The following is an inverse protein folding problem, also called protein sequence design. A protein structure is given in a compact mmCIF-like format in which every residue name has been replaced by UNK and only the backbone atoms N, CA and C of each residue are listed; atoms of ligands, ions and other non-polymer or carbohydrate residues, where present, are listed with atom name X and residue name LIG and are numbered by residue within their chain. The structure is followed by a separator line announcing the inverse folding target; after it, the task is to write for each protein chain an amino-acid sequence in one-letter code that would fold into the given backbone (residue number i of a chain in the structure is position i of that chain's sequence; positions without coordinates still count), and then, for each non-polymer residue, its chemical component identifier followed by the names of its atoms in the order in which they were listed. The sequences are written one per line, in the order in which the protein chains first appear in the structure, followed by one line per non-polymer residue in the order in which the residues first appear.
data_IF_873089197604
#
_entry.id   IF_873089197604
#
_cell.length_a   1.000
_cell.length_b   1.000
_cell.length_c   1.000
_cell.angle_alpha   90.00
_cell.angle_beta   90.00
_cell.angle_gamma   90.00
#
_symmetry.space_group_name_H-M   'P 1'
#
loop_
_entity.id
_entity.type
_entity.pdbx_description
1 polymer ?
#
# COMPACT_ATOMS: atom_id res chain seq x y z
N UNK A 1 -8.88 -1.04 -22.45
CA UNK A 1 -8.23 -1.01 -20.87
C UNK A 1 -9.28 0.39 -20.81
N UNK A 2 -9.90 0.36 -19.49
CA UNK A 2 -10.32 1.49 -17.99
C UNK A 2 -9.07 2.12 -18.10
N UNK A 3 -8.98 4.08 -18.87
CA UNK A 3 -7.98 4.53 -19.62
C UNK A 3 -6.46 4.09 -17.20
N UNK A 4 -6.02 4.66 -17.42
CA UNK A 4 -5.43 4.41 -15.45
C UNK A 4 -6.33 5.73 -14.92
N UNK A 5 -6.73 6.96 -15.35
CA UNK A 5 -7.62 8.19 -14.93
C UNK A 5 -8.98 7.65 -14.75
N UNK A 6 -9.61 6.09 -15.40
CA UNK A 6 -10.75 5.80 -14.77
C UNK A 6 -10.33 4.96 -13.52
N UNK A 7 -9.49 4.33 -13.15
CA UNK A 7 -9.23 3.53 -11.93
C UNK A 7 -9.63 4.39 -10.35
N UNK A 8 -8.94 5.66 -10.84
CA UNK A 8 -9.77 6.23 -9.37
C UNK A 8 -10.68 7.63 -10.03
N UNK A 9 -11.56 7.32 -10.76
CA UNK A 9 -12.74 7.83 -11.24
C UNK A 9 -13.89 7.50 -10.52
N UNK A 10 -14.16 6.92 -9.67
CA UNK A 10 -15.32 6.21 -8.84
C UNK A 10 -15.29 7.37 -7.72
N UNK A 11 -16.34 7.96 -8.04
CA UNK A 11 -16.99 9.14 -6.84
C UNK A 11 -18.07 8.50 -6.62
N UNK A 12 -18.28 8.68 -4.86
CA UNK A 12 -19.36 7.93 -4.57
C UNK A 12 -20.65 8.95 -4.39
N UNK A 13 -21.27 8.37 -5.37
CA UNK A 13 -23.44 8.73 -5.53
C UNK A 13 -23.63 9.17 -3.76
N UNK A 14 -23.07 10.10 -3.39
CA UNK A 14 -23.67 10.81 -2.05
C UNK A 14 -25.27 10.68 -1.85
N UNK A 15 -26.23 10.58 -2.88
CA UNK A 15 -27.57 10.45 -2.69
C UNK A 15 -27.45 8.70 -1.95
N UNK A 16 -27.02 7.95 -3.41
CA UNK A 16 -26.98 6.79 -2.44
C UNK A 16 -26.65 5.93 -0.97
N UNK A 17 -25.61 7.08 -1.14
CA UNK A 17 -25.01 6.36 0.71
C UNK A 17 -25.67 6.80 1.93
N UNK A 18 -26.34 8.22 1.50
CA UNK A 18 -27.61 8.69 2.36
C UNK A 18 -28.70 7.56 1.99
N UNK A 19 -29.26 7.40 1.02
CA UNK A 19 -30.33 7.08 0.86
C UNK A 19 -29.71 5.11 1.77
N UNK A 20 -28.47 4.65 1.55
CA UNK A 20 -28.51 3.54 2.42
C UNK A 20 -28.24 3.43 3.87
N UNK A 21 -27.97 4.57 3.97
CA UNK A 21 -27.87 4.70 5.63
C UNK A 21 -29.63 5.25 6.58
N UNK A 22 -30.17 5.83 5.40
CA UNK A 22 -31.43 5.64 6.14
C UNK A 22 -32.17 5.21 6.57
N UNK A 23 -32.07 3.60 4.77
CA UNK A 23 -32.60 2.38 4.69
C UNK A 23 -32.01 1.69 6.02
N UNK A 24 -30.55 1.57 6.30
CA UNK A 24 -29.86 0.43 7.67
C UNK A 24 -30.45 0.90 8.75
N UNK A 25 -30.87 2.75 9.13
CA UNK A 25 -31.30 2.88 10.45
C UNK A 25 -33.10 2.54 10.18
N UNK A 26 -33.36 2.78 9.02
CA UNK A 26 -34.72 2.05 9.43
C UNK A 26 -35.31 0.40 9.30
N UNK A 27 -33.91 -0.32 8.67
CA UNK A 27 -34.30 -1.88 9.07
C UNK A 27 -33.77 -1.99 10.28
N UNK A 28 -32.39 -0.87 10.97
CA UNK A 28 -32.83 -1.88 12.48
C UNK A 28 -33.55 -0.95 13.63
N UNK A 29 -34.41 -0.52 13.12
CA UNK A 29 -35.24 0.71 14.03
C UNK A 29 -36.91 -0.08 13.91
N UNK A 30 -37.18 -0.91 12.20
CA UNK A 30 -38.32 -2.25 12.50
C UNK A 30 -37.38 -3.67 13.02
N UNK A 31 -36.41 -3.97 12.84
CA UNK A 31 -35.78 -5.26 13.59
C UNK A 31 -35.88 -5.17 15.14
N UNK A 32 -35.36 -3.62 15.51
CA UNK A 32 -35.62 -3.80 17.05
C UNK A 32 -36.75 -3.94 17.24
N UNK A 33 -38.14 -2.91 16.89
CA UNK A 33 -39.00 -2.42 17.60
C UNK A 33 -40.30 -3.26 17.12
N UNK A 34 -40.59 -3.26 15.87
CA UNK A 34 -41.37 -4.01 15.22
C UNK A 34 -41.52 -5.53 15.04
N UNK A 35 -40.54 -6.09 15.08
CA UNK A 35 -40.24 -7.50 14.62
C UNK A 35 -40.63 -8.36 15.70
N UNK A 36 -41.26 -9.40 15.14
CA UNK A 36 -41.58 -10.58 16.98
C UNK A 36 -40.40 -11.43 17.29
N UNK A 37 -39.78 -11.71 17.93
CA UNK A 37 -38.46 -12.57 17.93
C UNK A 37 -39.02 -14.22 18.92
N UNK A 38 -38.44 -15.46 18.50
CA UNK A 38 -38.82 -15.95 19.15
C UNK A 38 -37.51 -16.32 20.23
N UNK A 39 -36.60 -16.34 20.39
CA UNK A 39 -35.51 -16.46 20.57
C UNK A 39 -34.54 -15.66 21.20
N UNK A 40 -34.65 -15.12 22.33
CA UNK A 40 -33.65 -13.74 22.71
C UNK A 40 -32.57 -13.88 22.27
N UNK A 41 -31.74 -14.67 22.72
CA UNK A 41 -30.23 -15.11 22.02
C UNK A 41 -29.60 -14.49 20.90
N UNK A 42 -30.86 -15.53 20.03
CA UNK A 42 -30.26 -14.92 17.81
C UNK A 42 -30.88 -13.69 17.74
N UNK A 43 -31.74 -13.35 18.82
CA UNK A 43 -32.54 -11.58 18.48
C UNK A 43 -31.31 -10.70 18.69
N UNK A 44 -30.82 -10.59 19.71
CA UNK A 44 -29.40 -9.94 20.27
C UNK A 44 -28.31 -9.75 19.80
N UNK A 45 -27.93 -11.05 19.22
CA UNK A 45 -26.90 -11.52 18.58
C UNK A 45 -27.46 -10.74 17.20
N UNK A 46 -28.52 -10.79 17.22
CA UNK A 46 -28.69 -10.02 15.14
C UNK A 46 -28.78 -8.21 15.54
N UNK A 47 -28.94 -7.79 16.77
CA UNK A 47 -28.78 -6.45 17.33
C UNK A 47 -27.88 -5.76 17.35
N UNK A 48 -26.83 -6.57 18.17
CA UNK A 48 -25.60 -6.60 17.86
C UNK A 48 -25.18 -6.86 16.31
N UNK A 49 -24.79 -7.16 15.68
CA UNK A 49 -24.44 -6.87 14.71
C UNK A 49 -25.66 -6.00 13.64
N UNK A 50 -26.47 -5.77 14.07
CA UNK A 50 -27.13 -4.37 13.31
C UNK A 50 -26.13 -2.75 13.96
N UNK A 51 -25.98 -2.95 14.87
CA UNK A 51 -25.79 -1.53 15.65
C UNK A 51 -24.18 -1.98 14.73
N UNK A 52 -23.14 -2.55 14.65
CA UNK A 52 -22.03 -2.91 13.83
C UNK A 52 -22.22 -2.61 12.41
N UNK A 53 -23.00 -3.16 11.58
CA UNK A 53 -23.33 -2.75 10.20
C UNK A 53 -23.59 -1.06 10.05
N UNK A 54 -24.65 -0.50 11.00
CA UNK A 54 -25.47 0.85 11.36
C UNK A 54 -23.87 1.93 11.15
N UNK A 55 -23.10 1.53 12.57
CA UNK A 55 -21.90 2.21 12.46
C UNK A 55 -20.72 2.05 11.68
N UNK A 56 -20.45 1.06 10.37
CA UNK A 56 -19.93 1.04 9.47
C UNK A 56 -20.62 1.65 8.14
N UNK A 57 -21.99 1.88 8.23
CA UNK A 57 -22.70 2.47 6.90
C UNK A 57 -22.24 4.01 7.24
N UNK A 58 -22.16 4.52 8.63
CA UNK A 58 -22.30 6.26 9.11
C UNK A 58 -21.03 6.29 8.87
N UNK A 59 -20.01 5.22 9.81
CA UNK A 59 -18.43 5.77 9.31
C UNK A 59 -18.00 5.91 7.70
N UNK A 60 -17.52 4.54 7.30
CA UNK A 60 -18.46 4.74 5.36
C UNK A 60 -18.36 6.01 5.10
N UNK A 61 -19.74 6.51 5.11
CA UNK A 61 -20.33 7.90 4.00
C UNK A 61 -19.69 9.09 4.97
N UNK A 62 -18.95 8.88 6.30
CA UNK A 62 -18.42 9.89 6.75
C UNK A 62 -16.84 10.50 6.15
N UNK A 63 -16.48 8.83 6.41
CA UNK A 63 -15.32 8.84 5.24
C UNK A 63 -15.24 9.11 4.30
N UNK A 64 -16.04 8.93 3.04
CA UNK A 64 -15.94 9.01 1.89
C UNK A 64 -16.74 10.48 0.86
N UNK A 65 -16.89 11.23 2.91
CA UNK A 65 -18.07 12.59 1.77
C UNK A 65 -17.12 13.53 1.40
N UNK A 66 -15.68 13.45 2.02
CA UNK A 66 -14.58 14.54 1.06
C UNK A 66 -13.87 13.69 0.95
N UNK A 67 -12.99 13.80 -0.49
CA UNK A 67 -12.21 13.26 -1.62
C UNK A 67 -11.24 13.86 -1.64
N UNK A 68 -11.42 15.33 -1.73
CA UNK A 68 -10.26 16.64 -2.23
C UNK A 68 -9.17 16.54 -1.19
N UNK A 69 -8.89 16.29 -0.61
CA UNK A 69 -7.56 16.75 0.14
C UNK A 69 -6.05 17.04 -0.73
N UNK A 70 -6.10 18.27 -0.39
CA UNK A 70 -4.84 18.82 -0.83
C UNK A 70 -3.76 18.84 0.14
N UNK A 71 -2.37 18.65 -0.05
CA UNK A 71 -1.31 18.61 0.95
C UNK A 71 -0.51 19.64 0.13
N UNK A 72 0.36 20.15 1.10
CA UNK A 72 1.53 21.17 0.38
C UNK A 72 2.31 20.18 -0.53
N UNK A 73 2.90 20.44 -1.78
CA UNK A 73 3.62 20.13 -2.22
C UNK A 73 4.69 21.08 -3.28
N UNK A 74 6.01 20.90 -3.20
CA UNK A 74 6.89 21.34 -4.01
C UNK A 74 8.16 20.43 -4.48
N UNK A 75 7.07 20.74 -6.09
CA UNK A 75 8.39 20.09 -6.75
C UNK A 75 9.60 20.41 -6.55
N UNK A 76 10.83 21.73 -6.30
CA UNK A 76 12.06 22.04 -6.42
C UNK A 76 12.47 21.00 -5.12
N UNK A 77 11.57 20.48 -4.04
CA UNK A 77 12.01 19.72 -2.99
C UNK A 77 12.74 18.32 -3.62
N UNK A 78 14.11 18.10 -3.32
CA UNK A 78 14.94 16.83 -4.56
C UNK A 78 15.77 16.43 -3.20
N UNK A 79 15.22 16.22 -2.17
CA UNK A 79 16.39 15.13 -1.62
C UNK A 79 16.88 13.41 -2.09
N UNK A 80 18.00 13.00 -1.62
CA UNK A 80 18.13 11.97 -1.81
C UNK A 80 17.24 11.00 -1.75
N UNK A 81 16.92 9.55 -2.74
CA UNK A 81 15.64 9.01 -2.17
C UNK A 81 16.63 7.51 -2.65
N UNK A 82 16.31 6.62 -1.46
CA UNK A 82 16.75 4.92 -1.82
C UNK A 82 15.28 4.28 -1.95
N UNK A 83 15.79 3.45 -3.46
CA UNK A 83 14.65 2.98 -4.20
C UNK A 83 14.44 1.38 -3.59
N UNK A 84 13.92 0.40 -3.12
CA UNK A 84 14.31 -0.90 -2.67
C UNK A 84 12.71 -1.50 -3.50
N UNK A 85 13.85 -2.55 -3.99
CA UNK A 85 12.82 -3.63 -4.93
C UNK A 85 13.10 -5.08 -3.68
N UNK A 86 12.18 -5.32 -3.20
CA UNK A 86 12.10 -6.46 -2.71
C UNK A 86 11.96 -7.53 -3.32
N UNK A 87 12.57 -8.57 -3.40
CA UNK A 87 12.71 -9.98 -4.13
C UNK A 87 13.24 -11.04 -3.18
N UNK A 88 12.33 -12.24 -3.04
CA UNK A 88 12.03 -13.63 -2.06
C UNK A 88 12.09 -14.18 -3.04
N UNK A 89 11.61 -14.56 -4.35
CA UNK A 89 11.89 -15.66 -5.39
C UNK A 89 11.16 -15.42 -6.52
N UNK A 90 10.93 -14.14 -7.28
CA UNK A 90 10.08 -13.98 -8.27
C UNK A 90 10.74 -14.30 -8.98
N UNK A 91 10.63 -14.60 -10.48
CA UNK A 91 11.26 -14.38 -11.73
C UNK A 91 12.27 -13.07 -11.73
N UNK A 92 13.42 -13.90 -12.85
CA UNK A 92 14.36 -12.91 -13.00
C UNK A 92 13.88 -11.66 -13.88
N UNK A 93 12.82 -11.75 -14.60
CA UNK A 93 12.46 -11.12 -16.18
C UNK A 93 11.84 -10.23 -15.65
N UNK A 94 10.62 -10.84 -14.31
CA UNK A 94 10.06 -10.06 -13.43
C UNK A 94 10.47 -8.63 -12.55
N UNK A 95 11.81 -8.94 -11.80
CA UNK A 95 12.70 -8.17 -11.05
C UNK A 95 13.52 -7.10 -12.25
N UNK A 96 13.78 -7.57 -13.64
CA UNK A 96 14.48 -6.68 -14.61
C UNK A 96 13.81 -5.31 -14.82
N UNK A 97 12.13 -5.85 -15.21
CA UNK A 97 11.19 -4.90 -16.00
C UNK A 97 11.58 -3.72 -14.41
N UNK A 98 11.04 -4.19 -13.41
CA UNK A 98 10.68 -3.51 -12.38
C UNK A 98 12.17 -2.47 -11.68
N UNK A 99 13.24 -3.11 -11.79
CA UNK A 99 14.42 -2.47 -11.66
C UNK A 99 14.82 -1.76 -12.67
N UNK A 100 14.50 -1.88 -14.18
CA UNK A 100 15.07 -0.81 -15.26
C UNK A 100 14.39 0.14 -14.94
N UNK A 101 12.90 0.19 -14.87
CA UNK A 101 11.71 1.40 -14.53
C UNK A 101 12.17 2.14 -13.43
N UNK A 102 12.42 1.54 -12.30
CA UNK A 102 13.19 2.16 -11.04
C UNK A 102 14.65 2.85 -11.50
N UNK A 103 15.45 2.45 -11.97
CA UNK A 103 16.78 2.86 -12.32
C UNK A 103 16.37 4.26 -13.57
N UNK A 104 15.53 4.44 -14.29
CA UNK A 104 15.20 5.06 -15.04
C UNK A 104 13.94 6.11 -14.44
N UNK A 105 13.54 6.09 -13.32
CA UNK A 105 13.26 7.20 -12.67
C UNK A 105 13.46 8.97 -13.27
N UNK A 106 13.00 9.87 -13.39
CA UNK A 106 12.82 11.08 -13.82
C UNK A 106 13.51 11.66 -12.55
N UNK A 107 14.20 11.79 -11.60
CA UNK A 107 14.49 12.02 -10.61
C UNK A 107 15.83 12.38 -10.26
N UNK A 108 16.50 13.65 -9.57
CA UNK A 108 17.52 13.79 -9.58
C UNK A 108 18.91 13.02 -8.92
N UNK A 109 18.42 12.38 -8.23
CA UNK A 109 19.39 12.34 -7.07
C UNK A 109 18.52 10.89 -6.07
N UNK A 110 18.80 9.61 -7.01
CA UNK A 110 18.33 8.65 -6.58
C UNK A 110 19.06 7.54 -6.47
N UNK A 111 19.03 6.45 -5.57
CA UNK A 111 19.78 4.92 -5.64
C UNK A 111 18.56 3.63 -5.59
N UNK A 112 19.19 2.93 -6.47
CA UNK A 112 17.87 1.33 -7.01
C UNK A 112 18.81 0.25 -6.18
N UNK A 113 18.36 -0.22 -5.35
CA UNK A 113 18.67 -1.34 -4.37
C UNK A 113 17.96 -2.44 -4.70
N UNK A 114 18.17 -3.78 -5.27
CA UNK A 114 17.61 -5.09 -5.29
C UNK A 114 17.53 -5.77 -3.62
N UNK A 115 16.93 -6.02 -3.04
CA UNK A 115 16.99 -6.04 -1.58
C UNK A 115 16.38 -8.29 -1.59
N UNK A 116 17.45 -8.89 -2.09
CA UNK A 116 17.28 -10.10 -2.33
C UNK A 116 17.38 -11.04 -1.09
N UNK A 117 16.03 -11.62 -0.75
CA UNK A 117 16.03 -12.43 -0.23
C UNK A 117 15.82 -14.14 -0.89
N UNK A 118 16.27 -14.56 -1.37
CA UNK A 118 16.59 -15.58 -1.96
C UNK A 118 17.39 -16.46 -1.17
N UNK A 119 17.95 -16.23 -0.96
CA UNK A 119 19.16 -17.19 -0.52
C UNK A 119 18.78 -17.48 1.30
N UNK A 120 18.12 -16.48 1.82
CA UNK A 120 17.28 -16.83 3.37
C UNK A 120 15.57 -17.81 2.63
N UNK A 121 15.68 -17.15 1.78
CA UNK A 121 14.24 -18.27 1.03
C UNK A 121 14.10 -19.35 1.10
N UNK A 122 15.55 -20.02 0.66
CA UNK A 122 16.23 -21.03 -0.10
C UNK A 122 15.62 -21.23 -1.64
N UNK A 123 15.43 -20.03 -2.19
CA UNK A 123 15.37 -19.58 -3.71
C UNK A 123 16.29 -20.14 -4.44
N UNK A 124 16.41 -21.24 -5.88
CA UNK A 124 17.52 -21.23 -6.58
C UNK A 124 17.86 -20.43 -7.76
N UNK A 125 17.24 -19.62 -7.34
CA UNK A 125 16.87 -18.08 -8.47
C UNK A 125 17.96 -17.00 -7.81
N UNK A 126 18.67 -17.17 -6.64
CA UNK A 126 19.54 -16.00 -6.09
C UNK A 126 20.11 -15.64 -6.52
N UNK A 127 21.31 -15.98 -7.02
CA UNK A 127 22.22 -15.76 -7.77
C UNK A 127 22.32 -15.11 -8.95
N UNK A 128 21.46 -15.35 -10.10
CA UNK A 128 20.65 -14.96 -11.18
C UNK A 128 20.19 -13.29 -11.07
N UNK A 129 19.41 -13.23 -9.29
CA UNK A 129 19.29 -12.24 -9.02
C UNK A 129 20.61 -10.97 -9.24
N UNK A 130 21.46 -11.61 -7.98
CA UNK A 130 22.88 -10.85 -8.50
C UNK A 130 23.47 -10.53 -9.33
N UNK A 131 23.60 -11.18 -10.27
CA UNK A 131 24.27 -11.23 -11.74
C UNK A 131 23.29 -10.23 -12.56
N UNK A 132 22.58 -10.20 -12.25
CA UNK A 132 20.67 -9.37 -13.02
C UNK A 132 21.28 -7.82 -12.34
N UNK A 133 21.39 -7.87 -11.39
CA UNK A 133 21.57 -6.42 -10.34
C UNK A 133 23.08 -6.09 -10.84
N UNK A 134 24.15 -6.66 -11.04
CA UNK A 134 25.34 -5.94 -11.65
C UNK A 134 25.09 -5.93 -13.17
N UNK A 135 24.59 -6.58 -14.05
CA UNK A 135 24.34 -6.00 -15.09
C UNK A 135 23.83 -5.11 -15.38
N UNK A 136 22.57 -4.74 -14.96
CA UNK A 136 21.47 -3.71 -15.04
C UNK A 136 22.60 -2.26 -14.30
N UNK A 137 23.69 -2.12 -13.26
CA UNK A 137 24.33 -1.10 -12.74
C UNK A 137 23.58 -1.24 -11.31
N UNK A 138 22.50 -1.65 -10.75
CA UNK A 138 21.50 -1.00 -9.50
C UNK A 138 22.71 -2.22 -8.30
N UNK A 139 22.24 -1.51 -7.20
CA UNK A 139 23.02 -2.34 -5.91
C UNK A 139 21.74 -3.26 -6.02
N UNK A 140 22.50 -4.67 -5.11
CA UNK A 140 22.01 -5.48 -4.41
C UNK A 140 22.48 -6.04 -3.40
N UNK A 141 21.65 -5.86 -2.36
CA UNK A 141 21.73 -6.00 -0.97
C UNK A 141 21.40 -8.13 -0.66
N UNK A 142 21.68 -9.17 -0.47
CA UNK A 142 21.09 -9.84 -0.53
C UNK A 142 21.75 -10.36 0.91
N UNK A 143 20.50 -10.85 1.85
CA UNK A 143 20.46 -10.61 2.79
C UNK A 143 21.06 -12.43 3.41
N UNK A 144 21.78 -12.36 4.56
CA UNK A 144 22.91 -13.82 4.61
C UNK A 144 21.71 -14.23 6.18
N UNK A 145 21.37 -13.67 7.07
CA UNK A 145 20.23 -14.22 8.32
C UNK A 145 18.67 -13.76 8.13
N UNK A 146 18.09 -14.92 8.25
CA UNK A 146 16.57 -15.05 8.33
C UNK A 146 15.77 -14.15 9.24
N UNK A 147 14.52 -14.11 9.10
CA UNK A 147 13.79 -13.28 10.11
C UNK A 147 13.02 -12.52 9.71
N UNK A 148 12.03 -12.11 10.15
CA UNK A 148 11.06 -10.97 9.80
C UNK A 148 10.52 -10.92 8.00
N UNK A 149 10.86 -11.76 7.39
CA UNK A 149 10.57 -11.89 6.20
C UNK A 149 10.83 -10.20 5.44
N UNK A 150 9.66 -9.80 4.79
CA UNK A 150 10.12 -8.74 3.69
C UNK A 150 10.65 -7.36 4.65
N UNK A 151 9.81 -7.18 6.19
CA UNK A 151 9.97 -6.40 7.10
C UNK A 151 11.42 -6.09 7.27
N UNK A 152 12.04 -8.07 7.81
CA UNK A 152 13.42 -7.86 7.95
C UNK A 152 14.49 -7.06 6.78
N UNK A 153 13.97 -8.16 5.61
CA UNK A 153 15.12 -7.49 4.23
C UNK A 153 15.17 -6.08 4.44
N UNK A 154 14.09 -5.11 4.58
CA UNK A 154 13.59 -3.92 4.56
C UNK A 154 14.94 -3.18 5.65
N UNK A 155 15.11 -3.69 7.00
CA UNK A 155 15.61 -3.44 7.65
C UNK A 155 17.01 -3.89 7.91
N UNK A 156 17.39 -4.69 7.07
CA UNK A 156 18.55 -4.87 6.72
C UNK A 156 19.26 -3.66 5.69
N UNK A 157 18.52 -3.65 4.52
CA UNK A 157 18.47 -2.63 3.74
C UNK A 157 18.65 -1.46 4.25
N UNK A 158 18.08 -0.62 4.88
CA UNK A 158 17.94 0.22 5.81
C UNK A 158 19.27 0.48 7.04
N UNK A 159 19.92 -0.08 7.39
CA UNK A 159 21.12 -0.69 7.96
C UNK A 159 22.39 -0.07 7.19
N UNK A 160 22.53 -1.30 6.46
CA UNK A 160 23.51 -1.16 5.12
C UNK A 160 23.35 -0.27 4.13
N UNK A 161 22.43 0.62 4.13
CA UNK A 161 22.38 1.91 3.07
C UNK A 161 22.62 2.88 3.82
N UNK A 162 22.14 2.96 5.51
CA UNK A 162 22.49 4.32 6.19
C UNK A 162 23.90 4.40 6.78
N UNK A 163 24.50 3.23 6.79
CA UNK A 163 26.12 2.91 6.98
C UNK A 163 27.16 3.40 5.38
N UNK A 164 26.38 3.85 4.40
CA UNK A 164 27.41 4.41 3.13
C UNK A 164 26.94 5.50 2.79
N UNK A 165 25.68 6.46 2.99
CA UNK A 165 25.45 7.73 3.48
C UNK A 165 23.83 7.68 2.72
N UNK A 166 23.28 7.02 3.83
CA UNK A 166 21.77 6.49 3.79
C UNK A 166 21.16 7.67 3.40
N UNK A 167 20.02 7.87 2.22
CA UNK A 167 19.12 9.31 2.00
C UNK A 167 17.73 9.22 3.01
N UNK A 168 17.41 10.29 3.05
CA UNK A 168 16.56 10.79 4.19
C UNK A 168 14.78 10.21 3.74
N UNK A 169 15.07 9.75 2.37
CA UNK A 169 13.32 8.70 2.40
C UNK A 169 13.83 7.74 1.47
N UNK A 170 12.99 6.52 1.45
CA UNK A 170 13.12 5.26 1.12
C UNK A 170 11.58 5.52 0.59
N UNK A 171 11.93 5.27 -1.03
CA UNK A 171 10.53 3.71 -1.58
C UNK A 171 10.56 2.56 -1.84
N UNK A 172 9.59 2.16 -1.90
CA UNK A 172 9.84 0.58 -1.42
C UNK A 172 8.49 0.09 -2.71
N UNK A 173 9.43 -0.81 -3.26
CA UNK A 173 7.94 -1.40 -4.57
C UNK A 173 8.68 -3.08 -4.30
N UNK A 174 7.33 -3.84 -4.16
CA UNK A 174 7.02 -5.20 -4.62
C UNK A 174 7.94 -5.47 -6.46
N UNK A 175 8.71 -6.56 -6.21
CA UNK A 175 9.01 -7.04 -7.82
C UNK A 175 8.58 -7.07 -8.65
N UNK A 176 7.18 -7.38 -8.78
CA UNK A 176 6.05 -7.15 -10.17
C UNK A 176 5.26 -5.32 -10.05
N UNK A 177 5.70 -4.95 -9.17
CA UNK A 177 5.23 -3.62 -9.37
C UNK A 177 6.11 -2.15 -9.95
N UNK A 178 5.83 -2.18 -11.03
CA UNK A 178 6.56 -1.37 -11.76
C UNK A 178 6.53 0.30 -12.02
N UNK A 179 7.51 0.58 -10.97
CA UNK A 179 7.08 2.51 -11.27
C UNK A 179 7.10 3.17 -12.67
N UNK A 180 6.58 3.84 -12.40
CA UNK A 180 5.82 5.05 -13.54
C UNK A 180 7.39 5.91 -13.50
N UNK A 181 7.87 6.52 -14.52
CA UNK A 181 8.94 7.40 -14.29
C UNK A 181 9.19 8.61 -13.87
N UNK A 182 7.64 9.41 -13.39
CA UNK A 182 7.79 10.46 -12.63
C UNK A 182 7.20 9.97 -11.01
N UNK A 183 7.19 8.91 -10.59
CA UNK A 183 6.61 8.56 -9.05
C UNK A 183 7.51 9.48 -8.54
N UNK A 184 8.76 9.47 -8.22
CA UNK A 184 8.98 10.18 -7.22
C UNK A 184 8.73 11.72 -7.55
N UNK A 185 9.33 12.48 -8.05
CA UNK A 185 9.17 13.74 -8.62
C UNK A 185 7.48 14.08 -8.35
N UNK A 186 6.61 12.94 -7.96
CA UNK A 186 4.71 13.09 -7.59
C UNK A 186 4.77 13.09 -5.85
N UNK A 187 5.91 12.35 -5.62
CA UNK A 187 5.89 11.99 -4.10
C UNK A 187 6.64 12.59 -2.73
N UNK A 188 7.85 12.55 -3.97
CA UNK A 188 8.54 13.24 -2.77
C UNK A 188 8.70 14.78 -1.85
N UNK A 189 8.35 15.51 -3.62
CA UNK A 189 7.84 17.17 -2.67
C UNK A 189 6.96 17.39 -1.77
N UNK A 190 5.84 16.71 -1.29
CA UNK A 190 5.23 16.66 -0.23
C UNK A 190 5.97 16.48 1.16
N UNK A 191 7.27 16.08 1.57
CA UNK A 191 7.67 15.60 2.78
C UNK A 191 8.74 16.94 2.75
N UNK A 192 8.00 18.38 2.23
CA UNK A 192 8.14 19.74 2.38
C UNK A 192 7.73 19.74 4.21
N UNK A 193 6.67 18.96 4.62
CA UNK A 193 6.24 18.46 5.86
C UNK A 193 7.14 17.94 6.82
N UNK A 194 8.24 18.19 7.54
CA UNK A 194 8.63 17.54 7.72
C UNK A 194 8.33 16.67 9.06
N UNK A 195 6.70 16.65 9.43
CA UNK A 195 5.91 16.03 9.75
C UNK A 195 5.18 14.85 9.34
N UNK A 196 5.45 15.21 8.04
CA UNK A 196 5.14 13.55 6.96
C UNK A 196 6.29 12.27 7.27
N UNK A 197 5.72 11.26 7.73
CA UNK A 197 5.94 10.19 7.77
C UNK A 197 6.09 9.13 6.83
N UNK A 198 4.81 8.98 5.55
CA UNK A 198 4.88 8.45 4.35
C UNK A 198 4.38 8.87 3.78
N UNK A 199 4.36 8.37 2.80
CA UNK A 199 3.16 8.80 1.07
C UNK A 199 2.87 7.29 0.49
N UNK A 200 1.80 7.04 0.55
CA UNK A 200 1.13 5.70 -0.04
C UNK A 200 0.28 6.23 -1.42
N UNK A 201 0.48 5.36 -2.87
CA UNK A 201 -0.29 5.75 -3.77
C UNK A 201 -1.03 4.78 -4.33
N UNK A 202 -1.70 4.51 -5.16
CA UNK A 202 -2.42 3.16 -5.81
C UNK A 202 -1.89 2.31 -5.64
N UNK A 203 -2.17 1.04 -5.77
CA UNK A 203 -1.88 -0.27 -6.59
C UNK A 203 -2.57 -0.61 -7.55
N UNK A 204 -2.36 -0.29 -8.96
CA UNK A 204 -3.09 -1.23 -9.76
C UNK A 204 -2.60 -1.93 -10.65
N UNK A 205 -4.17 -3.35 -11.04
CA UNK A 205 -2.93 -4.15 -12.12
C UNK A 205 -3.34 -3.82 -13.24
N UNK A 206 -2.15 -4.10 -13.76
CA UNK A 206 -1.92 -4.26 -15.39
C UNK A 206 -2.93 -5.35 -15.73
N UNK A 207 -2.62 -6.19 -15.50
CA UNK A 207 -3.22 -7.73 -16.05
C UNK A 207 -5.08 -7.88 -15.66
N UNK A 208 -5.64 -6.94 -15.36
CA UNK A 208 -6.84 -6.83 -15.29
C UNK A 208 -8.01 -8.01 -15.48
N UNK A 209 -7.47 -7.74 -17.05
CA UNK A 209 -8.42 -8.20 -18.21
C UNK A 209 -8.10 -9.58 -18.50
N UNK A 210 -7.24 -10.30 -17.92
CA UNK A 210 -6.81 -11.60 -18.29
C UNK A 210 -7.95 -12.94 -18.01
N UNK A 211 -8.33 -12.62 -16.55
CA UNK A 211 -9.40 -13.75 -16.31
C UNK A 211 -10.76 -13.02 -15.29
N UNK A 212 -11.65 -13.67 -14.57
CA UNK A 212 -12.56 -13.15 -13.59
C UNK A 212 -11.88 -13.26 -12.02
N UNK A 213 -10.74 -13.63 -12.11
CA UNK A 213 -10.21 -13.68 -10.60
C UNK A 213 -9.25 -12.30 -10.78
N UNK A 214 -7.86 -11.78 -11.59
CA UNK A 214 -7.54 -10.66 -12.02
C UNK A 214 -8.72 -9.22 -12.32
N UNK A 215 -9.71 -9.58 -12.22
CA UNK A 215 -10.83 -8.63 -12.78
C UNK A 215 -11.62 -8.21 -10.87
N UNK A 216 -11.67 -9.19 -10.28
CA UNK A 216 -11.82 -8.96 -9.47
C UNK A 216 -11.07 -8.54 -8.08
N UNK A 217 -9.91 -8.82 -8.29
CA UNK A 217 -8.88 -8.39 -7.75
C UNK A 217 -8.73 -6.71 -7.99
N UNK A 218 -9.06 -6.44 -9.47
CA UNK A 218 -8.79 -4.75 -9.85
C UNK A 218 -9.69 -4.04 -9.07
N UNK A 219 -11.26 -4.82 -9.24
CA UNK A 219 -12.31 -3.94 -8.72
C UNK A 219 -12.22 -3.74 -7.43
N UNK A 220 -11.92 -4.45 -6.10
CA UNK A 220 -11.37 -4.67 -5.28
C UNK A 220 -10.91 -3.60 -4.42
N UNK A 221 -9.20 -3.58 -5.07
CA UNK A 221 -8.21 -2.32 -4.98
C UNK A 221 -9.15 -0.69 -5.55
N UNK A 222 -9.32 -0.65 -6.77
CA UNK A 222 -10.54 0.51 -6.91
C UNK A 222 -11.90 0.84 -6.14
N UNK A 223 -12.25 0.05 -5.23
CA UNK A 223 -13.09 0.38 -4.67
C UNK A 223 -11.81 1.24 -2.85
N UNK A 224 -11.12 0.40 -2.17
CA UNK A 224 -10.44 0.70 -1.91
C UNK A 224 -9.32 1.78 -2.00
N UNK A 225 -8.03 1.75 -3.01
CA UNK A 225 -7.57 3.08 -2.97
C UNK A 225 -8.30 4.09 -3.96
N UNK A 226 -9.73 4.17 -4.23
CA UNK A 226 -10.50 5.15 -5.01
C UNK A 226 -11.19 6.07 -3.38
N UNK A 227 -12.57 5.34 -3.34
CA UNK A 227 -12.76 6.32 -2.42
C UNK A 227 -12.65 6.50 -0.79
N UNK A 228 -12.01 5.18 -0.24
CA UNK A 228 -11.60 4.80 0.59
C UNK A 228 -10.47 5.63 1.30
N UNK A 229 -9.76 5.50 0.39
CA UNK A 229 -7.83 6.15 0.67
C UNK A 229 -8.28 7.40 0.47
N UNK A 230 -8.47 8.07 -0.55
CA UNK A 230 -9.04 9.28 -0.68
C UNK A 230 -9.91 9.83 0.46
N UNK A 231 -10.85 9.25 1.17
CA UNK A 231 -11.48 9.60 1.87
C UNK A 231 -10.96 9.74 3.69
N UNK A 232 -10.20 8.80 3.55
CA UNK A 232 -8.84 8.44 5.05
C UNK A 232 -8.01 9.36 4.87
N UNK A 233 -7.82 10.02 3.66
CA UNK A 233 -6.28 11.19 3.33
C UNK A 233 -6.82 12.17 4.15
N UNK A 234 -8.13 12.93 4.11
CA UNK A 234 -8.15 13.48 5.21
C UNK A 234 -8.02 14.15 6.09
N UNK A 235 -8.35 12.41 7.13
CA UNK A 235 -8.48 11.87 8.56
C UNK A 235 -6.60 12.34 8.73
N UNK A 236 -6.02 12.18 8.07
CA UNK A 236 -4.57 11.92 8.68
C UNK A 236 -4.35 10.23 8.73
N UNK A 237 -5.21 9.41 7.97
CA UNK A 237 -5.33 8.20 8.16
C UNK A 237 -4.67 7.24 7.20
N UNK A 238 -4.24 7.65 5.65
CA UNK A 238 -3.74 6.57 5.13
C UNK A 238 -2.92 5.32 5.41
N UNK A 239 -3.18 4.36 4.50
CA UNK A 239 -3.09 3.11 4.61
C UNK A 239 -1.94 3.06 4.42
N UNK A 240 -0.31 2.59 4.95
CA UNK A 240 0.70 1.84 4.71
C UNK A 240 0.94 0.33 3.90
N UNK A 241 0.31 0.47 2.63
CA UNK A 241 0.27 -0.87 1.75
C UNK A 241 1.47 -1.63 1.32
N UNK A 242 3.16 -1.59 1.67
CA UNK A 242 3.40 -2.41 1.58
C UNK A 242 4.57 -1.84 0.11
N UNK A 243 3.87 -1.66 -0.45
CA UNK A 243 4.67 -0.89 -1.90
C UNK A 243 4.41 0.18 -2.50
N UNK A 244 4.50 0.77 -3.81
CA UNK A 244 4.26 2.19 -3.95
C UNK A 244 4.37 3.17 -2.97
N UNK A 245 5.51 2.89 -2.32
CA UNK A 245 4.81 4.00 -1.21
C UNK A 245 6.73 4.79 -0.98
N UNK A 246 6.08 6.18 -0.42
CA UNK A 246 7.87 6.88 -0.08
C UNK A 246 7.56 6.93 1.34
N UNK A 247 8.55 6.70 2.09
CA UNK A 247 8.96 6.54 3.64
C UNK A 247 9.73 7.50 4.43
N UNK A 248 9.49 7.95 5.36
CA UNK A 248 11.07 9.39 6.05
C UNK A 248 11.50 8.22 6.73
N UNK A 249 12.63 7.90 6.87
CA UNK A 249 13.93 7.10 7.34
C UNK A 249 13.62 7.73 8.44
N UNK A 250 13.60 8.68 9.33
CA UNK A 250 13.36 9.35 10.35
C UNK A 250 12.28 8.55 11.27
N UNK A 251 11.10 8.88 10.69
CA UNK A 251 9.69 8.30 10.93
C UNK A 251 10.15 6.88 11.10
N UNK A 252 10.56 6.15 10.40
CA UNK A 252 11.10 4.38 10.68
C UNK A 252 11.62 4.27 11.94
N UNK A 253 12.71 4.89 11.87
CA UNK A 253 13.76 5.37 12.78
C UNK A 253 13.20 4.97 14.46
N UNK A 254 12.57 6.22 14.30
CA UNK A 254 11.40 5.95 15.48
C UNK A 254 10.49 5.29 15.90
N UNK A 255 10.22 4.50 15.03
CA UNK A 255 9.45 3.19 15.60
C UNK A 255 9.98 1.75 15.41
N UNK A 256 11.38 2.22 15.51
CA UNK A 256 12.51 0.75 15.34
C UNK A 256 12.79 0.27 13.91
N UNK A 257 12.10 0.99 12.71
CA UNK A 257 12.05 0.22 11.40
C UNK A 257 10.43 -0.75 11.20
N UNK A 258 10.74 -1.28 10.38
CA UNK A 258 9.57 -1.58 9.42
C UNK A 258 9.15 -2.93 10.89
N UNK A 259 8.02 -3.01 11.17
CA UNK A 259 7.39 -4.41 12.26
C UNK A 259 7.97 -5.69 11.74
N UNK A 260 8.49 -6.27 12.21
CA UNK A 260 8.95 -7.85 12.03
C UNK A 260 7.68 -8.92 12.68
N UNK A 261 7.09 -8.40 13.51
CA UNK A 261 6.13 -9.23 14.57
C UNK A 261 4.64 -9.37 13.67
N UNK A 262 4.49 -8.49 12.76
CA UNK A 262 2.88 -8.77 12.39
C UNK A 262 3.38 -9.26 11.34
N UNK A 263 2.42 -10.26 9.87
CA UNK A 263 2.07 -10.35 8.94
C UNK A 263 1.71 -9.44 7.96
N UNK A 264 1.14 -8.73 8.70
CA UNK A 264 0.89 -7.20 7.71
C UNK A 264 1.66 -6.00 8.27
N UNK A 265 3.37 -6.39 8.24
CA UNK A 265 4.02 -5.55 8.41
C UNK A 265 3.77 -4.24 8.05
N UNK A 266 3.18 -3.92 7.05
CA UNK A 266 3.44 -2.73 6.36
C UNK A 266 2.20 -1.50 7.43
N UNK A 267 1.28 -2.15 7.51
CA UNK A 267 0.05 -1.52 8.12
C UNK A 267 0.11 -1.57 9.54
N UNK A 268 0.81 -2.39 10.48
CA UNK A 268 1.20 -2.54 11.71
C UNK A 268 2.63 -0.81 12.02
N UNK A 269 3.01 -1.40 10.51
CA UNK A 269 4.30 0.25 10.67
C UNK A 269 3.51 1.93 10.49
N UNK A 270 2.46 1.22 9.52
CA UNK A 270 2.18 2.80 9.62
C UNK A 270 1.05 3.50 10.60
N UNK A 271 0.81 2.37 11.73
CA UNK A 271 -0.31 2.32 12.63
C UNK A 271 0.90 3.12 13.90
N UNK A 272 2.13 2.44 13.54
CA UNK A 272 3.27 2.84 14.74
C UNK A 272 3.64 4.39 14.54
N UNK A 273 3.59 4.48 13.19
CA UNK A 273 4.56 6.24 13.00
C UNK A 273 3.30 7.11 13.03
N UNK A 274 1.82 6.70 12.84
CA UNK A 274 1.03 7.43 13.08
C UNK A 274 1.06 7.52 15.43
N UNK A 275 1.52 6.54 15.85
CA UNK A 275 1.07 6.68 17.04
C UNK A 275 2.29 7.40 17.89
N UNK A 276 3.39 8.09 16.53
CA UNK A 276 4.53 8.69 17.14
C UNK A 276 4.49 10.10 17.03
N UNK A 277 3.25 10.46 16.14
CA UNK A 277 2.89 11.63 15.98
C UNK A 277 3.00 12.21 14.49
N UNK A 278 3.42 11.19 13.55
CA UNK A 278 3.93 11.65 11.99
C UNK A 278 2.50 11.71 11.42
N UNK A 279 2.58 12.14 10.30
CA UNK A 279 1.57 12.38 9.24
C UNK A 279 1.54 11.21 8.29
N UNK A 280 0.41 10.68 7.76
CA UNK A 280 0.24 10.27 6.58
C UNK A 280 -0.29 10.79 5.37
N UNK A 281 0.27 10.62 4.18
CA UNK A 281 -0.30 11.18 2.82
C UNK A 281 -0.77 9.92 1.77
N UNK A 282 -1.67 9.99 1.09
CA UNK A 282 -2.42 9.74 -0.07
C UNK A 282 -2.15 10.00 -1.29
N UNK A 283 -1.43 9.78 -2.45
CA UNK A 283 -1.60 10.35 -3.88
C UNK A 283 -2.61 9.47 -4.36
N UNK A 284 -3.49 10.45 -4.73
CA UNK A 284 -4.62 9.27 -6.07
C UNK A 284 -4.26 9.31 -7.38
N UNK A 285 -2.75 9.06 -7.62
CA UNK A 285 -2.42 9.02 -9.20
C UNK A 285 -2.14 7.71 -9.07
N UNK A 286 -2.12 6.92 -10.26
CA UNK A 286 -1.23 5.79 -10.32
C UNK A 286 -0.17 5.90 -10.85
N UNK A 287 0.69 5.36 -10.04
CA UNK A 287 2.28 5.92 -10.50
C UNK A 287 2.77 4.90 -10.67
N UNK A 288 2.49 3.20 -10.48
CA UNK A 288 2.94 1.51 -10.51
C UNK A 288 2.04 1.12 -10.90
N UNK A 289 2.45 0.23 -11.07
CA UNK A 289 1.62 -1.26 -12.02
C UNK A 289 2.26 -2.57 -11.74
N UNK A 290 1.33 -3.10 -10.99
CA UNK A 290 1.32 -4.51 -10.14
C UNK A 290 0.65 -5.36 -11.08
N UNK A 291 1.00 -6.65 -10.85
CA UNK A 291 0.03 -7.79 -11.14
C UNK A 291 -0.63 -8.56 -10.13
N UNK A 292 -2.14 -8.62 -10.55
CA UNK A 292 -2.94 -9.46 -9.69
C UNK A 292 -2.35 -11.13 -9.83
N UNK A 293 -2.93 -11.66 -8.98
CA UNK A 293 -3.39 -13.36 -9.02
C UNK A 293 -3.93 -13.76 -9.79
N UNK A 294 -3.64 -14.59 -10.65
CA UNK A 294 -4.03 -15.23 -11.81
C UNK A 294 -4.88 -16.32 -11.84
N UNK A 295 -4.75 -16.70 -10.34
CA UNK A 295 -5.49 -17.53 -10.18
C UNK A 295 -6.32 -17.81 -9.19
N UNK A 296 -7.65 -18.89 -8.64
CA UNK A 296 -7.89 -18.19 -7.07
C UNK A 296 -7.38 -19.09 -6.02
N UNK A 297 -6.38 -20.04 -6.25
CA UNK A 297 -6.03 -20.48 -5.09
C UNK A 297 -4.72 -19.44 -4.66
N UNK A 298 -3.95 -18.74 -5.76
CA UNK A 298 -3.05 -17.43 -5.39
C UNK A 298 -3.86 -16.38 -4.75
N UNK A 299 -4.97 -16.14 -5.08
CA UNK A 299 -6.07 -15.15 -4.53
C UNK A 299 -6.45 -15.41 -3.06
N UNK A 300 -6.86 -16.45 -2.90
CA UNK A 300 -7.33 -16.89 -1.67
C UNK A 300 -5.95 -16.40 -0.66
N UNK A 301 -4.93 -17.64 -1.11
CA UNK A 301 -3.66 -17.25 -0.23
C UNK A 301 -3.03 -15.87 0.25
N UNK A 302 -2.87 -14.81 -0.91
CA UNK A 302 -2.93 -13.42 -0.92
C UNK A 302 -4.06 -12.59 0.41
N UNK A 303 -5.27 -13.19 0.34
CA UNK A 303 -6.61 -12.65 1.07
C UNK A 303 -6.54 -12.80 2.53
N UNK A 304 -6.16 -13.98 2.66
CA UNK A 304 -5.97 -15.10 4.29
C UNK A 304 -4.50 -14.83 4.76
N UNK A 305 -3.74 -14.14 3.73
CA UNK A 305 -2.66 -13.56 4.97
C UNK A 305 -2.76 -11.70 5.02
N UNK A 306 -3.99 -11.01 4.77
CA UNK A 306 -4.34 -9.91 4.72
C UNK A 306 -5.42 -10.03 6.14
#
# INVERSE_FOLDING_TARGET
MPSKTEFLSSVPAKLLLVANLVMAIVYFFVITFLFRHGNEFLFWLLIAGEVFHTWQALTYLATVWRLDHKARFDPSFSPPVDVFITVAGEPADIVEETAVAARDMEYPNHRVFILNDGLVAKKDNWEEIVALAKRLGVGCITRTIPGGAKAGNINNALKETGRKAGAPYVAVFDADHVPHKDFLMKTVGYFVDEKLGFVQTPQYYKNAHMNAVTLSSWEQQELFFGPICRGKNHLNSATMCGTNMVISRAALGQVGGMCTESIAEDFATGLFIHEKGWKSLYVPEVLAEGLAPEDFLSYTKQQFRW
#
